data_IF_734936276550
#
_entry.id   IF_734936276550
#
_cell.length_a   1.000
_cell.length_b   1.000
_cell.length_c   1.000
_cell.angle_alpha   90.00
_cell.angle_beta   90.00
_cell.angle_gamma   90.00
#
_symmetry.space_group_name_H-M   'P 1'
#
loop_
_entity.id
_entity.type
_entity.pdbx_description
1 polymer ?
#
# COMPACT_ATOMS: atom_id res chain seq x y z
N UNK A 1 7.11 -10.79 0.90
CA UNK A 1 6.86 -9.88 0.25
C UNK A 1 7.57 -9.67 -1.11
N UNK A 2 8.80 -9.54 -1.14
CA UNK A 2 9.68 -9.35 -2.53
C UNK A 2 9.23 -10.26 -3.42
N UNK A 3 8.50 -11.33 -3.64
CA UNK A 3 8.40 -11.87 -4.81
C UNK A 3 6.76 -11.63 -5.24
N UNK A 4 6.10 -11.34 -4.14
CA UNK A 4 4.55 -10.50 -5.16
C UNK A 4 4.96 -9.00 -5.39
N UNK A 5 5.68 -8.35 -4.89
CA UNK A 5 5.63 -7.11 -5.63
C UNK A 5 7.14 -7.48 -6.92
N UNK A 6 7.53 -8.07 -7.77
CA UNK A 6 8.03 -8.76 -8.80
C UNK A 6 7.06 -9.20 -9.45
N UNK A 7 6.21 -10.15 -8.59
CA UNK A 7 5.23 -10.78 -9.78
C UNK A 7 3.90 -9.51 -10.14
N UNK A 8 3.89 -8.58 -9.56
CA UNK A 8 2.95 -7.48 -10.01
C UNK A 8 3.70 -6.75 -10.81
N UNK A 9 5.12 -6.44 -10.90
CA UNK A 9 5.57 -5.25 -11.57
C UNK A 9 5.74 -6.33 -13.16
N UNK A 10 6.31 -7.47 -13.25
CA UNK A 10 6.89 -7.95 -14.12
C UNK A 10 5.28 -8.53 -14.79
N UNK A 11 4.32 -8.74 -14.79
CA UNK A 11 2.83 -8.33 -15.10
C UNK A 11 2.33 -7.58 -16.18
N UNK A 12 2.43 -6.46 -15.34
CA UNK A 12 2.35 -4.93 -16.50
C UNK A 12 4.04 -4.85 -17.49
N UNK A 13 4.69 -4.96 -16.70
CA UNK A 13 5.67 -5.42 -18.17
C UNK A 13 5.76 -6.25 -19.10
N UNK A 14 5.01 -7.29 -19.33
CA UNK A 14 4.71 -8.31 -19.58
C UNK A 14 3.46 -7.82 -20.66
N UNK A 15 2.62 -6.45 -20.21
CA UNK A 15 1.87 -6.45 -20.92
C UNK A 15 2.01 -5.16 -21.22
N UNK A 16 2.93 -4.68 -21.59
CA UNK A 16 3.78 -3.37 -22.33
C UNK A 16 3.46 -2.04 -21.32
N UNK A 17 2.90 -2.34 -20.00
CA UNK A 17 2.09 -0.96 -19.20
C UNK A 17 3.40 -0.48 -18.63
N UNK A 18 4.78 -0.22 -18.82
CA UNK A 18 5.79 -0.50 -18.19
C UNK A 18 6.10 0.75 -16.97
N UNK A 19 4.71 1.98 -16.98
CA UNK A 19 4.32 3.03 -16.11
C UNK A 19 4.19 2.18 -15.00
N UNK A 20 3.37 1.19 -14.96
CA UNK A 20 3.02 1.00 -13.66
C UNK A 20 3.84 -0.11 -12.62
N UNK A 21 4.78 0.77 -11.89
CA UNK A 21 6.21 0.70 -11.07
C UNK A 21 5.97 0.63 -9.54
N UNK A 22 4.58 1.97 -9.12
CA UNK A 22 4.24 1.81 -7.70
C UNK A 22 3.58 1.63 -7.28
N UNK A 23 3.22 1.29 -5.92
CA UNK A 23 2.55 0.12 -5.37
C UNK A 23 1.76 1.51 -4.49
N UNK A 24 0.00 0.93 -3.89
CA UNK A 24 -0.72 1.62 -3.15
C UNK A 24 -0.65 0.65 -1.92
N UNK A 25 -0.89 1.40 -1.10
CA UNK A 25 -0.87 0.50 0.37
C UNK A 25 -1.36 1.30 1.45
N UNK A 26 -2.26 0.76 2.77
CA UNK A 26 -2.64 1.14 3.51
C UNK A 26 -1.56 1.64 4.50
N UNK A 27 -1.52 3.21 4.94
CA UNK A 27 -1.21 3.79 6.58
C UNK A 27 -0.78 2.74 7.72
N UNK A 28 -0.02 2.69 8.31
CA UNK A 28 0.39 1.84 9.63
C UNK A 28 0.23 0.47 9.60
N UNK A 29 0.30 -0.24 8.18
CA UNK A 29 0.86 -1.19 7.50
C UNK A 29 2.54 -2.11 7.84
N UNK A 30 2.47 -2.91 8.10
CA UNK A 30 4.37 -3.41 8.38
C UNK A 30 3.94 -4.80 7.30
N UNK A 31 5.13 -5.13 6.69
CA UNK A 31 5.11 -5.97 5.20
C UNK A 31 6.70 -6.63 5.65
N UNK A 32 7.46 -6.60 6.37
CA UNK A 32 8.90 -7.01 6.67
C UNK A 32 9.76 -6.01 6.19
N UNK A 33 11.29 -6.69 7.11
CA UNK A 33 12.15 -6.06 6.77
C UNK A 33 13.17 -5.20 5.70
N UNK A 34 13.16 -6.24 4.41
CA UNK A 34 13.38 -6.00 3.32
C UNK A 34 13.27 -5.10 2.41
N UNK A 35 14.19 -4.30 1.42
CA UNK A 35 14.14 -2.92 1.29
C UNK A 35 12.59 -2.67 0.34
N UNK A 36 11.97 -3.63 -0.42
CA UNK A 36 10.94 -3.69 -0.98
C UNK A 36 9.94 -3.94 -0.05
N UNK A 37 9.50 -4.70 0.99
CA UNK A 37 8.72 -4.51 1.89
C UNK A 37 8.81 -3.34 2.86
N UNK A 38 9.87 -2.64 3.16
CA UNK A 38 9.84 -1.48 3.69
C UNK A 38 9.55 -0.47 2.99
N UNK A 39 9.74 0.18 2.06
CA UNK A 39 9.07 0.68 0.95
C UNK A 39 7.98 1.22 0.51
N UNK A 40 6.80 -0.32 1.75
CA UNK A 40 5.58 -0.44 1.67
C UNK A 40 4.94 -0.24 3.03
N UNK A 41 5.96 -0.10 3.73
CA UNK A 41 5.20 0.07 5.24
C UNK A 41 5.28 1.58 5.87
N UNK A 42 4.54 1.70 6.33
CA UNK A 42 4.46 3.34 7.35
C UNK A 42 5.60 4.10 7.22
N UNK A 43 5.57 5.16 6.51
CA UNK A 43 7.09 5.76 6.40
C UNK A 43 7.27 6.98 7.85
N UNK A 44 5.79 7.40 8.53
CA UNK A 44 6.00 8.56 9.07
C UNK A 44 5.92 7.73 10.84
N UNK A 45 5.46 6.39 11.18
CA UNK A 45 5.75 6.06 12.32
C UNK A 45 5.66 4.44 12.05
N UNK A 46 6.60 3.97 11.11
CA UNK A 46 7.18 2.63 11.07
C UNK A 46 8.50 2.67 11.65
N UNK A 47 9.08 1.04 11.87
CA UNK A 47 10.42 0.92 12.51
C UNK A 47 11.36 1.22 11.39
N UNK A 48 11.11 1.89 10.20
CA UNK A 48 11.99 1.75 9.00
C UNK A 48 11.97 3.31 8.52
N UNK A 49 11.69 4.24 9.20
CA UNK A 49 11.94 5.89 9.06
C UNK A 49 13.50 6.45 8.96
N UNK A 50 14.45 5.56 9.17
CA UNK A 50 16.17 6.01 8.87
C UNK A 50 16.20 5.46 7.68
N UNK A 51 15.29 4.95 6.75
CA UNK A 51 15.86 4.18 5.10
C UNK A 51 14.72 4.96 4.55
N UNK A 52 13.94 5.44 4.97
CA UNK A 52 12.61 6.23 3.85
C UNK A 52 13.41 7.17 2.89
N UNK A 53 14.70 7.11 2.72
CA UNK A 53 15.34 8.33 1.70
C UNK A 53 16.26 7.74 0.65
N UNK A 54 16.38 6.05 1.24
CA UNK A 54 16.54 5.12 0.01
C UNK A 54 15.67 4.26 -0.18
N UNK A 55 14.47 4.31 0.13
CA UNK A 55 13.44 3.43 -0.31
C UNK A 55 12.46 3.91 -1.71
N UNK A 56 12.26 3.28 -2.84
CA UNK A 56 11.48 3.74 -3.62
C UNK A 56 9.83 4.13 -2.92
N UNK A 57 9.44 5.00 -3.34
CA UNK A 57 8.44 5.74 -2.91
C UNK A 57 7.32 5.28 -3.84
N UNK A 58 5.88 5.14 -2.92
CA UNK A 58 4.86 4.62 -3.26
C UNK A 58 3.30 5.59 -2.03
N UNK A 59 2.27 4.87 -3.04
CA UNK A 59 1.09 5.74 -2.65
C UNK A 59 0.58 5.63 -1.14
N UNK A 60 0.62 6.19 -0.17
CA UNK A 60 -0.12 6.01 1.32
C UNK A 60 -1.48 6.08 1.59
N UNK A 61 -2.03 5.91 2.10
CA UNK A 61 -3.80 6.21 1.92
C UNK A 61 -4.07 5.80 3.41
N UNK A 62 -4.99 6.50 4.33
CA UNK A 62 -5.26 6.41 5.59
C UNK A 62 -6.09 5.18 5.96
N UNK A 63 -6.00 4.09 6.98
CA UNK A 63 -6.49 3.53 7.08
C UNK A 63 -8.14 3.58 7.15
N UNK A 64 -9.11 2.57 6.14
CA UNK A 64 -10.72 2.98 6.23
C UNK A 64 -11.02 2.44 8.00
N UNK A 65 -10.41 2.77 9.03
CA UNK A 65 -10.48 2.15 10.37
C UNK A 65 -11.67 2.63 11.14
N UNK A 66 -12.25 3.66 10.48
CA UNK A 66 -13.82 4.24 10.53
C UNK A 66 -14.17 4.28 9.22
N UNK A 67 -15.30 3.47 9.24
CA UNK A 67 -15.76 3.30 7.83
C UNK A 67 -16.59 4.40 7.42
N UNK A 68 -15.89 5.48 7.01
CA UNK A 68 -16.91 6.82 6.49
C UNK A 68 -16.78 6.99 5.10
N UNK A 69 -17.64 6.96 4.03
CA UNK A 69 -17.64 7.34 2.67
C UNK A 69 -17.15 7.99 2.53
N UNK A 70 -16.07 8.83 2.90
CA UNK A 70 -14.91 10.04 2.38
C UNK A 70 -13.57 9.25 2.39
N UNK A 71 -13.42 8.32 3.08
CA UNK A 71 -12.15 7.63 3.04
C UNK A 71 -12.19 6.30 2.32
N UNK A 72 -13.15 5.52 1.63
CA UNK A 72 -13.41 4.90 0.77
C UNK A 72 -13.02 6.05 -0.97
N UNK A 73 -13.78 7.18 -0.68
CA UNK A 73 -13.81 8.22 -1.76
C UNK A 73 -12.33 8.58 -1.84
N UNK A 74 -11.83 8.38 -1.29
CA UNK A 74 -10.31 9.34 -0.88
C UNK A 74 -9.15 7.81 -1.51
N UNK A 75 -9.45 6.37 -1.34
CA UNK A 75 -8.75 6.27 -1.62
C UNK A 75 -8.97 5.36 -3.43
N UNK A 76 -10.39 5.41 -3.99
CA UNK A 76 -11.16 5.47 -5.27
C UNK A 76 -10.37 6.59 -5.76
N UNK A 77 -10.55 7.40 -5.57
CA UNK A 77 -9.89 8.84 -5.75
C UNK A 77 -8.05 8.86 -6.36
N UNK A 78 -7.62 8.20 -5.32
CA UNK A 78 -6.19 8.28 -5.92
C UNK A 78 -5.60 6.90 -6.67
N UNK A 79 -6.14 6.22 -6.59
CA UNK A 79 -6.26 5.03 -7.74
C UNK A 79 -6.51 5.34 -8.72
N UNK A 80 -7.91 6.50 -9.01
CA UNK A 80 -8.28 6.56 -10.20
C UNK A 80 -7.24 7.40 -11.07
N UNK A 81 -7.00 8.44 -9.97
CA UNK A 81 -5.92 9.85 -10.61
C UNK A 81 -4.59 9.26 -10.94
N UNK A 82 -4.25 8.27 -10.05
CA UNK A 82 -2.26 7.28 -10.29
C UNK A 82 -2.55 6.11 -10.63
N UNK A 83 -3.81 5.52 -11.63
CA UNK A 83 -4.12 4.30 -11.98
C UNK A 83 -2.71 3.70 -13.41
N UNK A 84 -2.38 4.87 -13.77
CA UNK A 84 -1.46 4.46 -15.18
C UNK A 84 0.13 4.13 -14.59
N UNK A 85 0.28 4.43 -13.06
CA UNK A 85 1.30 4.13 -12.34
C UNK A 85 1.60 2.97 -11.39
N UNK A 86 0.44 2.98 -11.18
CA UNK A 86 -0.34 1.98 -9.72
C UNK A 86 0.20 0.42 -10.34
N UNK A 87 0.72 -0.18 -9.87
CA UNK A 87 0.66 -1.79 -10.14
C UNK A 87 0.23 -2.89 -9.04
N UNK A 88 0.12 -2.64 -8.16
CA UNK A 88 -1.01 -3.27 -7.46
C UNK A 88 -1.17 -2.54 -6.26
N UNK A 89 -2.53 -2.91 -5.21
CA UNK A 89 -2.99 -2.45 -4.05
C UNK A 89 -2.24 -3.54 -3.07
N UNK A 90 -1.42 -2.90 -2.10
CA UNK A 90 -0.91 -3.98 -0.68
C UNK A 90 -1.91 -4.05 0.03
N UNK A 91 -2.49 -4.50 0.72
CA UNK A 91 -3.02 -4.78 1.92
C UNK A 91 -3.17 -5.87 3.37
N UNK A 92 -2.87 -6.03 4.29
CA UNK A 92 -3.03 -6.81 4.86
C UNK A 92 -4.42 -7.51 5.55
N UNK A 93 -4.84 -8.75 5.40
CA UNK A 93 -6.15 -8.96 5.42
C UNK A 93 -6.47 -9.36 7.02
N UNK A 94 -7.68 -8.60 6.93
CA UNK A 94 -8.35 -8.80 8.66
C UNK A 94 -8.63 -7.97 9.42
N UNK A 95 -6.56 -7.64 9.80
CA UNK A 95 -6.13 -6.92 11.09
C UNK A 95 -4.96 -6.55 10.53
N UNK A 96 -4.63 -5.07 10.75
CA UNK A 96 -3.42 -4.31 10.89
C UNK A 96 -2.71 -4.58 11.89
N UNK A 97 -2.20 -5.68 11.88
CA UNK A 97 -1.59 -6.46 13.25
C UNK A 97 -0.52 -5.50 14.35
N UNK A 98 0.30 -5.29 13.39
CA UNK A 98 1.85 -4.39 13.23
C UNK A 98 1.28 -2.81 13.80
N UNK A 99 0.55 -2.51 13.03
CA UNK A 99 -0.11 -0.85 13.08
C UNK A 99 -0.64 -1.05 14.06
N UNK A 100 -1.25 -1.52 15.07
CA UNK A 100 -2.08 -1.48 16.22
C UNK A 100 -3.20 -1.93 16.43
N UNK A 101 -3.10 -3.19 15.77
CA UNK A 101 -4.54 -4.07 15.78
C UNK A 101 -5.60 -3.39 15.00
N UNK A 102 -5.55 -2.70 14.10
CA UNK A 102 -6.77 -2.09 13.47
C UNK A 102 -7.53 -2.77 13.13
N UNK A 103 -8.74 -3.01 13.42
CA UNK A 103 -10.14 -4.09 12.31
C UNK A 103 -10.59 -3.44 10.99
N UNK A 104 -10.44 -3.85 9.76
CA UNK A 104 -11.15 -3.63 8.95
C UNK A 104 -12.85 -4.53 9.21
N UNK A 105 -13.71 -3.30 9.32
CA UNK A 105 -15.25 -3.14 9.63
C UNK A 105 -16.06 -3.38 8.65
N UNK A 106 -16.43 -5.03 8.21
CA UNK A 106 -17.35 -6.03 7.20
C UNK A 106 -19.01 -5.08 7.47
N UNK A 107 -18.83 -4.27 7.70
CA UNK A 107 -20.35 -3.86 7.72
C UNK A 107 -20.71 -2.48 6.83
N UNK A 108 -21.54 -2.89 5.25
CA UNK A 108 -22.26 -2.01 4.81
C UNK A 108 -24.13 -1.88 5.90
N UNK A 109 -23.95 -1.21 6.58
CA UNK A 109 -25.39 -0.87 6.96
C UNK A 109 -26.29 -0.13 5.66
#
# INVERSE_FOLDING_TARGET
MESALKIALQYWHNKGEKNKQKFITIRAGYHGDTFGAMGICDPDNGLHQLFCGVLPQHYFVKSPSTVTMDEHSRLEATLKQHSNAIAAMILEPVVQGAGGMLFYQSTIS
#
